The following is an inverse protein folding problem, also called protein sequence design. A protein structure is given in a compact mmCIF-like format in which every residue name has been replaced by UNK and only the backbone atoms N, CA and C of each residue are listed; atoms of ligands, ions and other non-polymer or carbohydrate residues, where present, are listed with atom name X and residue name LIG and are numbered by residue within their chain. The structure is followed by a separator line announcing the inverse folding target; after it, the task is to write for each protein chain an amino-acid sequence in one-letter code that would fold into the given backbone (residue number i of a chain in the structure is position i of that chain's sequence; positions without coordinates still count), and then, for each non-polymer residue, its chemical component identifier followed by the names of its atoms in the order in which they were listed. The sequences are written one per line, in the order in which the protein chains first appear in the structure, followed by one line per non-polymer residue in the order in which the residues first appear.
data_IF_858913061292
#
_entry.id   IF_858913061292
#
_cell.length_a   1.000
_cell.length_b   1.000
_cell.length_c   1.000
_cell.angle_alpha   90.00
_cell.angle_beta   90.00
_cell.angle_gamma   90.00
#
_symmetry.space_group_name_H-M   'P 1'
#
loop_
_entity.id
_entity.type
_entity.pdbx_description
1 polymer ?
#
# COMPACT_ATOMS: atom_id res chain seq x y z
N UNK A 1 -46.05 41.71 -35.11
CA UNK A 1 -44.96 41.84 -35.16
C UNK A 1 -44.68 40.64 -34.03
N UNK A 2 -44.07 39.49 -34.77
CA UNK A 2 -43.90 38.42 -33.44
C UNK A 2 -42.38 38.40 -33.04
N UNK A 3 -41.78 38.47 -32.17
CA UNK A 3 -40.59 37.88 -31.81
C UNK A 3 -40.54 37.24 -31.40
N UNK A 4 -39.45 36.11 -31.42
CA UNK A 4 -39.49 35.06 -31.33
C UNK A 4 -37.77 34.86 -30.48
N UNK A 5 -37.92 34.69 -29.09
CA UNK A 5 -36.80 34.22 -28.09
C UNK A 5 -36.40 32.89 -28.42
N UNK A 6 -35.04 32.60 -29.55
CA UNK A 6 -34.36 31.38 -29.15
C UNK A 6 -33.69 31.08 -27.54
N UNK A 7 -33.83 30.03 -26.88
CA UNK A 7 -33.30 29.99 -25.86
C UNK A 7 -32.26 29.36 -26.14
N UNK A 8 -31.03 29.67 -25.16
CA UNK A 8 -29.66 28.32 -26.26
C UNK A 8 -29.34 27.52 -25.15
N UNK A 9 -29.57 26.17 -25.02
CA UNK A 9 -29.61 24.81 -24.54
C UNK A 9 -27.86 24.57 -24.30
N UNK A 10 -26.93 24.26 -23.60
CA UNK A 10 -25.74 24.04 -23.55
C UNK A 10 -25.92 22.40 -23.21
N UNK A 11 -25.62 21.97 -24.08
CA UNK A 11 -25.49 20.19 -23.47
C UNK A 11 -23.85 19.69 -23.10
N UNK A 12 -24.08 19.26 -21.53
CA UNK A 12 -22.64 18.88 -20.83
C UNK A 12 -22.55 17.36 -21.57
N UNK A 13 -21.37 17.33 -22.45
CA UNK A 13 -21.05 15.47 -22.53
C UNK A 13 -19.99 15.02 -21.52
N UNK A 14 -20.24 13.88 -20.74
CA UNK A 14 -19.87 13.30 -19.71
C UNK A 14 -18.79 12.18 -20.73
N UNK A 15 -17.51 11.88 -20.87
CA UNK A 15 -16.67 11.50 -21.15
C UNK A 15 -16.02 10.59 -19.96
N UNK A 16 -16.44 9.08 -19.37
CA UNK A 16 -16.19 8.39 -18.78
C UNK A 16 -14.61 7.88 -19.33
N UNK A 17 -13.80 8.11 -18.82
CA UNK A 17 -12.38 7.79 -19.11
C UNK A 17 -12.33 6.58 -18.27
N UNK A 18 -11.61 4.85 -19.28
CA UNK A 18 -11.83 3.45 -18.39
C UNK A 18 -10.53 3.80 -17.50
N UNK A 19 -10.74 3.49 -15.82
CA UNK A 19 -10.07 3.48 -14.81
C UNK A 19 -9.12 1.96 -15.10
N UNK A 20 -8.17 2.04 -15.59
CA UNK A 20 -6.77 0.77 -15.87
C UNK A 20 -6.69 0.15 -14.37
N UNK A 21 -7.46 -0.41 -13.12
CA UNK A 21 -7.41 -1.10 -12.18
C UNK A 21 -6.33 -1.93 -12.57
N UNK A 22 -4.93 -1.63 -11.57
CA UNK A 22 -4.15 -2.87 -11.81
C UNK A 22 -4.27 -3.54 -9.89
N UNK A 23 -3.46 -5.09 -10.47
CA UNK A 23 -3.67 -5.95 -9.47
C UNK A 23 -1.68 -6.30 -9.09
N UNK A 24 -1.73 -5.87 -8.27
CA UNK A 24 -0.29 -6.17 -6.84
C UNK A 24 -0.65 -7.36 -6.45
N UNK A 25 0.05 -8.42 -6.46
CA UNK A 25 -0.07 -9.73 -5.92
C UNK A 25 1.78 -9.56 -4.74
N UNK A 26 1.45 -9.72 -3.71
CA UNK A 26 2.75 -9.09 -2.60
C UNK A 26 2.57 -11.42 -2.26
N UNK A 27 3.73 -11.60 -2.90
CA UNK A 27 4.61 -12.83 -1.50
C UNK A 27 5.66 -12.67 -0.41
N UNK A 28 5.23 -12.74 0.91
CA UNK A 28 5.90 -12.73 1.57
C UNK A 28 6.20 -14.21 2.29
N UNK A 29 7.32 -14.24 2.47
CA UNK A 29 7.85 -15.63 2.57
C UNK A 29 9.02 -15.86 3.91
N UNK A 30 9.37 -17.17 4.54
CA UNK A 30 10.20 -17.16 5.22
C UNK A 30 10.13 -16.44 6.92
N UNK A 31 8.40 -16.55 6.76
CA UNK A 31 8.04 -16.23 8.19
C UNK A 31 7.90 -17.08 9.02
N UNK A 32 8.63 -16.96 10.26
CA UNK A 32 9.52 -17.60 11.23
C UNK A 32 8.88 -18.39 12.38
N UNK A 33 7.82 -17.79 12.71
CA UNK A 33 6.66 -17.88 13.87
C UNK A 33 5.67 -17.07 13.38
N UNK A 34 4.77 -18.86 13.53
CA UNK A 34 3.14 -18.81 12.78
C UNK A 34 2.18 -17.87 13.91
N UNK A 35 2.47 -16.63 14.18
CA UNK A 35 2.21 -16.04 15.28
C UNK A 35 1.59 -14.43 14.54
N UNK A 36 0.46 -13.88 15.66
CA UNK A 36 -0.03 -12.55 15.16
C UNK A 36 -0.29 -12.41 14.17
N UNK A 37 0.11 -10.87 13.47
CA UNK A 37 -0.52 -10.59 12.41
C UNK A 37 0.28 -9.59 11.66
N UNK A 38 0.13 -10.17 10.42
CA UNK A 38 1.13 -9.33 9.37
C UNK A 38 0.38 -7.98 8.89
N UNK A 39 1.04 -6.99 9.16
CA UNK A 39 0.52 -5.57 8.48
C UNK A 39 1.74 -5.65 7.29
N UNK A 40 0.69 -4.74 6.41
CA UNK A 40 1.32 -4.24 4.77
C UNK A 40 1.35 -3.12 4.24
N UNK A 41 1.55 -2.39 4.28
CA UNK A 41 1.40 -1.39 3.60
C UNK A 41 2.15 -0.82 2.66
N UNK A 42 1.53 -0.53 1.12
CA UNK A 42 1.94 0.00 -0.25
C UNK A 42 1.56 1.69 -0.37
N UNK A 43 2.57 2.02 -0.67
CA UNK A 43 3.12 3.34 -1.14
C UNK A 43 3.48 3.59 -2.56
N UNK A 44 2.86 4.67 -2.98
CA UNK A 44 2.78 5.10 -4.63
C UNK A 44 3.31 6.37 -4.83
N UNK A 45 4.41 7.07 -3.15
CA UNK A 45 5.21 8.12 -4.01
C UNK A 45 6.25 8.46 -2.59
N UNK A 46 7.59 8.31 -2.57
CA UNK A 46 8.43 8.43 -1.99
C UNK A 46 8.37 9.50 -0.43
N UNK A 47 7.61 10.45 -0.86
CA UNK A 47 7.14 11.23 0.39
C UNK A 47 6.36 10.48 1.04
N UNK A 48 5.82 9.91 0.67
CA UNK A 48 4.63 9.14 1.60
C UNK A 48 5.45 8.61 1.88
N UNK A 49 6.18 7.14 1.42
CA UNK A 49 7.02 6.02 2.08
C UNK A 49 7.61 6.32 3.31
N UNK A 50 8.81 7.56 2.85
CA UNK A 50 9.84 7.87 3.63
C UNK A 50 9.16 8.49 5.17
N UNK A 51 7.84 9.06 5.18
CA UNK A 51 7.45 9.61 6.39
C UNK A 51 6.33 8.58 7.19
N UNK A 52 6.48 7.83 6.54
CA UNK A 52 5.10 6.27 6.89
C UNK A 52 3.62 6.96 6.70
N UNK A 53 3.25 7.44 5.97
CA UNK A 53 2.24 8.10 6.09
C UNK A 53 1.34 8.23 4.52
N UNK A 54 0.61 7.95 4.52
CA UNK A 54 -0.27 8.23 3.25
C UNK A 54 -0.41 7.01 2.10
N UNK A 55 -0.53 5.82 2.61
CA UNK A 55 -0.02 4.58 1.96
C UNK A 55 -1.68 5.07 1.14
N UNK A 56 -1.08 4.25 0.50
CA UNK A 56 -2.34 3.98 -1.07
C UNK A 56 -3.46 2.24 -0.51
N UNK A 57 -2.41 1.50 -0.19
CA UNK A 57 -3.09 0.35 0.27
C UNK A 57 -2.83 0.03 1.56
N UNK A 58 -3.64 -0.65 2.61
CA UNK A 58 -3.17 -1.51 3.55
C UNK A 58 -3.93 -2.61 3.89
N UNK A 59 -2.78 -4.03 4.07
CA UNK A 59 -3.48 -5.03 4.93
C UNK A 59 -3.45 -5.43 5.97
N UNK A 60 -3.95 -6.28 7.08
CA UNK A 60 -3.81 -6.90 8.10
C UNK A 60 -4.47 -8.28 7.87
N UNK A 61 -3.18 -9.57 7.85
CA UNK A 61 -3.96 -10.65 7.85
C UNK A 61 -2.81 -11.72 9.06
N UNK A 62 -4.00 -12.37 9.60
CA UNK A 62 -3.53 -13.66 10.40
C UNK A 62 -2.34 -14.41 10.03
N UNK A 63 -1.40 -14.43 10.49
CA UNK A 63 -0.21 -15.15 10.20
C UNK A 63 -0.34 -16.85 10.51
N UNK A 64 -0.92 -17.34 9.25
CA UNK A 64 -1.54 -19.03 9.16
C UNK A 64 -0.33 -19.63 8.62
N UNK A 65 0.47 -19.47 7.80
CA UNK A 65 1.42 -20.16 7.30
C UNK A 65 3.27 -19.61 7.38
N UNK A 66 3.68 -20.14 6.57
CA UNK A 66 5.52 -19.75 6.27
C UNK A 66 5.69 -18.89 5.25
N UNK A 67 4.66 -19.22 4.52
CA UNK A 67 4.42 -17.93 3.38
C UNK A 67 3.24 -17.42 3.09
N UNK A 68 2.66 -16.11 2.66
CA UNK A 68 1.37 -15.67 2.61
C UNK A 68 1.22 -14.76 1.66
N UNK A 69 0.51 -14.99 0.42
CA UNK A 69 0.11 -14.24 -0.94
C UNK A 69 -1.38 -13.25 -0.43
N UNK A 70 -0.65 -12.44 -0.94
CA UNK A 70 -1.38 -10.85 -0.71
C UNK A 70 -1.99 -10.50 -2.26
N UNK A 71 -3.07 -10.04 -2.42
CA UNK A 71 -3.52 -9.35 -3.61
C UNK A 71 -4.25 -8.20 -3.10
N UNK A 72 -3.29 -6.94 -4.16
CA UNK A 72 -3.96 -5.69 -3.74
C UNK A 72 -4.58 -5.05 -5.07
N UNK A 73 -6.00 -5.09 -5.50
CA UNK A 73 -6.69 -4.60 -6.34
C UNK A 73 -7.02 -3.02 -6.80
N UNK A 74 -7.38 -2.70 -7.48
CA UNK A 74 -7.78 -1.41 -7.47
C UNK A 74 -7.06 -0.30 -7.40
N UNK A 75 -5.28 -0.60 -7.55
CA UNK A 75 -4.49 0.14 -7.90
C UNK A 75 -4.21 0.89 -8.65
N UNK A 76 -3.74 2.17 -8.74
CA UNK A 76 -3.31 2.99 -10.09
C UNK A 76 -2.92 2.76 -10.72
N UNK A 77 -1.90 2.86 -11.81
CA UNK A 77 -1.33 1.99 -12.82
C UNK A 77 0.35 3.12 -12.35
N UNK A 78 1.57 2.69 -11.64
CA UNK A 78 2.69 2.86 -10.73
C UNK A 78 3.52 2.11 -10.39
N UNK A 79 4.27 2.93 -9.92
CA UNK A 79 5.43 1.96 -9.28
C UNK A 79 4.63 1.72 -7.56
N UNK A 80 5.43 1.04 -6.89
CA UNK A 80 4.98 0.89 -5.59
C UNK A 80 6.08 0.34 -4.29
N UNK A 81 5.99 0.94 -3.32
CA UNK A 81 7.39 0.58 -2.35
C UNK A 81 6.13 0.00 -1.38
N UNK A 82 7.06 -0.98 -0.32
CA UNK A 82 5.84 -2.05 0.21
C UNK A 82 6.68 -1.92 1.73
N UNK A 83 6.15 -1.44 3.15
CA UNK A 83 6.22 -1.75 4.29
C UNK A 83 5.90 -2.86 4.77
N UNK A 84 6.18 -3.46 5.26
CA UNK A 84 5.51 -4.83 6.47
C UNK A 84 6.61 -5.02 7.47
N UNK A 85 5.72 -5.25 8.66
CA UNK A 85 6.07 -5.89 9.77
C UNK A 85 4.71 -6.97 10.45
N UNK A 86 5.60 -8.08 11.07
CA UNK A 86 4.81 -8.86 12.10
C UNK A 86 4.49 -8.52 13.06
N UNK A 87 3.23 -7.99 14.13
CA UNK A 87 3.25 -7.75 14.75
C UNK A 87 2.45 -9.29 15.30
N UNK A 88 3.44 -9.45 16.45
CA UNK A 88 3.78 -10.80 17.20
C UNK A 88 2.97 -11.08 18.69
N UNK A 89 2.56 -10.11 19.21
CA UNK A 89 2.12 -9.47 20.21
C UNK A 89 0.45 -9.11 19.99
N UNK A 90 0.00 -8.83 19.04
CA UNK A 90 -1.20 -8.26 18.38
C UNK A 90 -1.63 -6.69 18.99
N UNK A 91 -0.61 -5.96 19.62
CA UNK A 91 -1.08 -4.41 20.56
C UNK A 91 -1.26 -3.38 18.70
N UNK A 92 -1.12 -3.82 17.71
CA UNK A 92 -1.00 -2.83 16.37
C UNK A 92 -0.28 -1.96 16.16
N UNK A 93 1.14 -2.29 16.96
CA UNK A 93 1.98 -0.97 16.74
C UNK A 93 3.42 -2.20 16.26
N UNK A 94 4.31 -0.90 15.59
CA UNK A 94 5.76 -1.67 15.32
C UNK A 94 6.25 -1.30 17.27
N UNK A 95 6.65 -2.46 17.45
CA UNK A 95 7.17 -2.40 19.18
C UNK A 95 8.83 -1.83 18.37
N UNK A 96 9.37 -1.44 19.01
CA UNK A 96 11.11 -0.71 18.99
C UNK A 96 12.03 -0.68 20.46
N UNK A 97 12.85 -1.47 20.16
CA UNK A 97 13.84 -1.33 21.59
C UNK A 97 14.91 -0.18 21.69
N UNK A 98 16.35 -0.09 22.55
CA UNK A 98 16.91 0.65 22.38
C UNK A 98 17.54 1.25 21.21
N UNK A 99 17.45 2.58 20.93
CA UNK A 99 17.36 3.15 19.53
C UNK A 99 16.69 3.10 18.77
N UNK A 100 15.26 2.65 18.78
CA UNK A 100 14.37 2.91 18.01
C UNK A 100 14.73 1.92 17.24
N UNK A 101 15.42 0.45 17.21
CA UNK A 101 15.33 -0.39 16.43
C UNK A 101 13.64 -1.56 16.48
N UNK A 102 13.70 -1.89 15.56
CA UNK A 102 12.06 -2.69 15.61
C UNK A 102 12.67 -3.94 16.12
N UNK A 103 11.73 -4.47 17.52
CA UNK A 103 12.32 -5.98 17.71
C UNK A 103 11.40 -6.90 16.85
N UNK A 104 10.20 -6.62 16.37
CA UNK A 104 9.48 -7.71 15.58
C UNK A 104 10.45 -7.88 14.64
N UNK A 105 9.48 -8.80 13.81
CA UNK A 105 10.30 -8.99 11.92
C UNK A 105 9.09 -8.07 11.40
N UNK A 106 10.19 -7.23 10.23
CA UNK A 106 9.84 -6.33 9.42
C UNK A 106 10.45 -6.86 8.20
N UNK A 107 9.95 -5.73 7.00
CA UNK A 107 10.13 -6.49 5.59
C UNK A 107 10.23 -5.03 4.73
N UNK A 108 10.86 -5.05 3.90
CA UNK A 108 10.33 -3.99 2.38
C UNK A 108 10.19 -5.16 1.35
N UNK A 109 9.66 -4.27 0.20
CA UNK A 109 9.63 -5.24 -1.07
C UNK A 109 11.49 -4.94 -1.62
N UNK A 110 11.18 -5.90 -2.82
CA UNK A 110 11.99 -6.46 -2.65
C UNK A 110 13.75 -6.52 -2.10
N UNK A 111 13.07 -7.50 -1.45
CA UNK A 111 14.13 -7.96 -0.14
C UNK A 111 15.09 -6.50 0.14
N UNK A 112 14.89 -5.49 -0.09
CA UNK A 112 15.66 -4.55 0.33
C UNK A 112 16.15 -4.07 1.90
N UNK A 113 16.63 -3.19 2.24
CA UNK A 113 17.13 -2.44 3.39
C UNK A 113 18.01 -3.45 4.12
N UNK A 114 18.95 -3.89 3.41
CA UNK A 114 20.54 -4.99 3.69
C UNK A 114 21.16 -3.87 4.65
N UNK A 115 21.24 -2.59 4.02
CA UNK A 115 22.29 -1.28 4.81
C UNK A 115 21.32 0.00 5.35
N UNK A 116 20.41 -0.69 5.75
CA UNK A 116 19.55 0.80 6.53
C UNK A 116 18.12 0.59 6.32
N UNK A 117 17.24 1.54 6.12
CA UNK A 117 15.81 2.05 5.73
C UNK A 117 16.34 2.37 3.72
N UNK A 118 15.80 1.03 3.05
CA UNK A 118 15.40 1.59 1.73
C UNK A 118 15.00 2.50 1.34
N UNK A 119 15.28 3.52 0.09
CA UNK A 119 14.77 4.37 -0.59
C UNK A 119 13.57 3.84 -1.18
N UNK A 120 12.23 4.33 -1.69
CA UNK A 120 11.21 3.88 -2.77
C UNK A 120 11.68 3.31 -3.95
N UNK A 121 12.44 3.38 -4.74
CA UNK A 121 12.93 2.71 -5.89
C UNK A 121 13.74 1.48 -5.81
N UNK A 122 13.86 1.22 -4.64
CA UNK A 122 14.94 -0.16 -4.37
C UNK A 122 13.75 -1.31 -4.30
#
# INVERSE_FOLDING_TARGET
MRMSTGALTIATVFFVLPSFAHELTLSVSNIKTVKGDLLVAVYDKEEHYNSNSNWVAVKKVKVAETTILLDFADLPAGNYAVKLFQDENENGQIDTGAGGIPIERYGFSNNAGSYGPPSFDE
#
